data_IF_078993920934
#
_entry.id   IF_078993920934
#
_cell.length_a   1.000
_cell.length_b   1.000
_cell.length_c   1.000
_cell.angle_alpha   90.00
_cell.angle_beta   90.00
_cell.angle_gamma   90.00
#
_symmetry.space_group_name_H-M   'P 1'
#
loop_
_entity.id
_entity.type
_entity.pdbx_description
1 polymer ?
#
# COMPACT_ATOMS: atom_id res chain seq x y z
N UNK A 1 1.17 -11.38 11.04
CA UNK A 1 -0.15 -11.59 11.93
C UNK A 1 -1.08 -10.64 11.95
N UNK A 2 -0.92 -9.42 11.71
CA UNK A 2 -2.34 -8.77 11.35
C UNK A 2 -2.84 -9.09 10.03
N UNK A 3 -2.55 -9.84 9.26
CA UNK A 3 -3.11 -9.92 7.99
C UNK A 3 -3.48 -11.70 8.45
N UNK A 4 -2.94 -12.35 9.41
CA UNK A 4 -3.96 -13.69 9.65
C UNK A 4 -5.13 -13.52 10.65
N UNK A 5 -4.74 -12.36 11.14
CA UNK A 5 -5.93 -11.81 11.77
C UNK A 5 -7.20 -11.53 11.16
N UNK A 6 -6.74 -10.94 9.72
CA UNK A 6 -7.91 -10.52 9.19
C UNK A 6 -8.84 -11.35 8.43
N UNK A 7 -7.86 -12.85 8.27
CA UNK A 7 -8.11 -13.49 7.05
C UNK A 7 -8.95 -14.77 7.98
N UNK A 8 -8.17 -14.99 9.48
CA UNK A 8 -9.38 -15.65 10.20
C UNK A 8 -10.56 -14.86 10.72
N UNK A 9 -11.17 -13.71 10.91
CA UNK A 9 -12.13 -12.67 10.80
C UNK A 9 -13.16 -13.02 9.28
N UNK A 10 -12.51 -13.01 8.46
CA UNK A 10 -13.46 -13.29 7.39
C UNK A 10 -13.42 -14.71 6.93
N UNK A 11 -12.77 -15.77 7.33
CA UNK A 11 -12.93 -17.41 7.28
C UNK A 11 -14.02 -17.86 7.98
N UNK A 12 -14.05 -17.30 9.55
CA UNK A 12 -14.93 -17.86 10.91
C UNK A 12 -15.78 -16.65 11.04
N UNK A 13 -15.33 -15.71 11.43
CA UNK A 13 -16.05 -14.83 11.56
C UNK A 13 -17.84 -14.18 11.49
N UNK A 14 -18.75 -13.88 12.65
CA UNK A 14 -20.12 -13.97 12.06
C UNK A 14 -20.66 -13.01 11.31
N UNK A 15 -20.12 -13.22 10.11
CA UNK A 15 -20.01 -11.99 9.18
C UNK A 15 -20.86 -12.77 8.33
N UNK A 16 -21.79 -12.18 7.45
CA UNK A 16 -22.59 -11.90 6.42
C UNK A 16 -22.09 -12.46 5.22
N UNK A 17 -22.80 -13.09 3.96
CA UNK A 17 -22.09 -13.14 2.64
C UNK A 17 -21.46 -11.76 2.36
N UNK A 18 -22.38 -11.04 2.02
CA UNK A 18 -21.89 -9.78 1.45
C UNK A 18 -20.75 -9.16 2.25
N UNK A 19 -20.86 -8.88 3.82
CA UNK A 19 -19.62 -8.36 5.11
C UNK A 19 -18.55 -9.04 4.60
N UNK A 20 -18.48 -10.10 3.86
CA UNK A 20 -17.46 -11.07 3.49
C UNK A 20 -16.72 -10.63 2.62
N UNK A 21 -17.54 -10.54 1.53
CA UNK A 21 -17.15 -10.24 0.04
C UNK A 21 -16.49 -8.53 0.33
N UNK A 22 -17.15 -7.43 0.75
CA UNK A 22 -16.86 -6.69 1.17
C UNK A 22 -15.30 -6.34 1.78
N UNK A 23 -14.61 -7.34 2.90
CA UNK A 23 -14.12 -7.23 3.59
C UNK A 23 -12.62 -8.15 2.78
N UNK A 24 -12.58 -8.68 2.13
CA UNK A 24 -12.26 -9.46 1.02
C UNK A 24 -12.08 -8.96 -0.21
N UNK A 25 -12.22 -7.37 -0.55
CA UNK A 25 -11.54 -6.30 -1.26
C UNK A 25 -10.11 -5.66 -0.65
N UNK A 26 -10.40 -5.41 0.83
CA UNK A 26 -9.69 -4.88 1.67
C UNK A 26 -8.53 -5.89 2.43
N UNK A 27 -9.07 -7.48 2.07
CA UNK A 27 -8.07 -8.26 2.31
C UNK A 27 -7.19 -8.72 1.61
N UNK A 28 -7.39 -8.44 0.06
CA UNK A 28 -6.86 -9.21 -0.56
C UNK A 28 -5.39 -7.46 -1.01
N UNK A 29 -6.20 -6.36 -0.79
CA UNK A 29 -5.00 -4.82 -0.84
C UNK A 29 -4.21 -5.40 0.29
N UNK A 30 -4.06 -5.94 1.16
CA UNK A 30 -3.37 -5.81 2.90
C UNK A 30 -2.65 -7.24 2.25
N UNK A 31 -3.04 -7.89 1.79
CA UNK A 31 -2.36 -9.38 0.99
C UNK A 31 -1.42 -9.20 0.63
N UNK A 32 -1.91 -8.30 -0.76
CA UNK A 32 -0.83 -8.29 -1.90
C UNK A 32 0.03 -7.43 -1.37
N UNK A 33 0.10 -6.41 -0.58
CA UNK A 33 0.79 -5.42 -0.13
C UNK A 33 1.76 -5.96 0.72
N UNK A 34 1.55 -6.72 1.89
CA UNK A 34 2.20 -7.40 2.69
C UNK A 34 2.85 -8.87 2.02
N UNK A 35 2.69 -9.25 1.09
CA UNK A 35 3.49 -10.19 0.56
C UNK A 35 4.77 -9.33 -0.09
N UNK A 36 4.35 -8.26 -1.13
CA UNK A 36 4.67 -7.01 -2.03
C UNK A 36 6.22 -7.06 -0.98
N UNK A 37 5.83 -6.31 0.11
CA UNK A 37 6.77 -6.20 1.00
C UNK A 37 7.70 -6.88 2.07
N UNK A 38 7.54 -8.13 1.88
CA UNK A 38 7.78 -9.30 2.91
C UNK A 38 9.51 -9.42 2.49
N UNK A 39 10.04 -9.08 3.45
CA UNK A 39 11.59 -8.86 3.08
C UNK A 39 11.88 -9.89 3.96
N UNK A 40 12.21 -10.91 4.07
CA UNK A 40 12.21 -12.50 5.27
C UNK A 40 13.76 -11.99 5.52
N UNK A 41 14.75 -11.79 4.31
CA UNK A 41 16.12 -12.06 5.54
C UNK A 41 16.72 -10.28 5.56
N UNK A 42 15.69 -9.69 5.64
CA UNK A 42 15.39 -7.65 5.89
C UNK A 42 16.94 -7.37 4.97
N UNK A 43 17.07 -7.72 3.64
CA UNK A 43 18.06 -7.88 2.81
C UNK A 43 17.81 -6.34 2.19
N UNK A 44 18.95 -5.34 2.28
CA UNK A 44 19.21 -4.10 1.57
C UNK A 44 18.95 -3.94 0.03
N UNK A 45 19.03 -5.26 -0.51
CA UNK A 45 19.46 -4.83 -1.66
C UNK A 45 18.82 -4.08 -2.80
N UNK A 46 17.28 -4.09 -2.56
CA UNK A 46 16.19 -3.35 -3.00
C UNK A 46 16.70 -1.41 -3.29
N UNK A 47 17.05 -1.35 -1.54
CA UNK A 47 17.47 0.22 -1.80
C UNK A 47 18.70 0.34 -2.18
N UNK A 48 19.63 -0.58 -2.07
CA UNK A 48 21.02 -0.97 -2.99
C UNK A 48 20.62 -0.55 -4.62
N UNK A 49 19.86 -1.03 -5.18
CA UNK A 49 19.33 -1.49 -6.10
C UNK A 49 18.45 0.67 -6.93
N UNK A 50 18.00 0.75 -6.10
CA UNK A 50 17.68 2.07 -6.58
C UNK A 50 18.61 3.23 -6.14
N UNK A 51 19.57 3.21 -5.28
CA UNK A 51 20.90 3.84 -5.18
C UNK A 51 21.26 3.65 -6.22
N UNK A 52 22.03 2.23 -6.86
CA UNK A 52 22.94 2.14 -8.43
C UNK A 52 22.26 2.66 -9.59
N UNK A 53 20.64 2.66 -9.46
CA UNK A 53 19.83 3.63 -10.68
C UNK A 53 20.06 5.15 -10.57
N UNK A 54 20.24 5.43 -9.40
CA UNK A 54 20.70 7.03 -9.26
C UNK A 54 21.89 7.30 -9.52
N UNK A 55 23.05 6.72 -8.97
CA UNK A 55 23.99 6.72 -9.45
C UNK A 55 24.64 6.28 -10.68
N UNK A 56 23.64 5.54 -11.68
CA UNK A 56 23.71 5.74 -13.04
C UNK A 56 23.37 7.00 -13.61
N UNK A 57 22.57 7.35 -13.32
CA UNK A 57 21.76 8.67 -13.81
C UNK A 57 22.64 9.56 -13.66
N UNK A 58 23.45 9.83 -12.36
CA UNK A 58 23.87 11.05 -12.01
C UNK A 58 25.02 10.98 -12.83
N UNK A 59 25.95 9.69 -13.27
CA UNK A 59 27.26 10.00 -13.45
C UNK A 59 27.32 9.02 -15.42
N UNK A 60 26.81 8.50 -15.73
CA UNK A 60 26.73 8.36 -17.23
C UNK A 60 25.50 8.92 -18.13
N UNK A 61 24.37 9.59 -17.61
CA UNK A 61 23.84 10.50 -17.94
C UNK A 61 23.86 11.41 -18.30
N UNK A 62 24.56 12.25 -17.08
CA UNK A 62 24.98 13.62 -17.58
C UNK A 62 26.11 13.97 -18.19
N UNK A 63 26.35 12.68 -18.64
CA UNK A 63 28.12 12.87 -20.04
C UNK A 63 27.38 12.78 -21.32
N UNK A 64 25.91 12.43 -21.47
CA UNK A 64 25.33 12.21 -22.61
C UNK A 64 24.61 13.31 -23.15
N UNK A 65 24.51 13.62 -24.91
CA UNK A 65 23.39 14.33 -25.32
C UNK A 65 22.40 14.19 -24.89
N UNK A 66 21.30 15.28 -24.68
CA UNK A 66 20.11 15.23 -23.79
C UNK A 66 19.28 14.68 -24.71
N UNK A 67 19.02 13.32 -24.61
CA UNK A 67 17.62 12.55 -25.28
C UNK A 67 16.29 13.11 -24.91
N UNK A 68 15.58 13.89 -25.34
CA UNK A 68 14.63 14.16 -25.06
C UNK A 68 13.41 13.00 -24.68
N UNK A 69 12.50 12.87 -23.44
CA UNK A 69 12.35 12.30 -22.54
C UNK A 69 11.07 11.20 -23.23
N UNK A 70 10.90 10.28 -23.40
CA UNK A 70 10.17 8.99 -23.76
C UNK A 70 8.36 9.33 -23.84
N UNK A 71 7.77 9.32 -24.33
CA UNK A 71 6.15 9.10 -23.60
C UNK A 71 6.38 8.37 -22.66
N UNK A 72 6.53 7.00 -22.24
CA UNK A 72 6.61 5.73 -21.71
C UNK A 72 6.72 6.36 -20.27
N UNK A 73 8.25 7.28 -20.05
CA UNK A 73 9.10 8.15 -18.97
C UNK A 73 7.76 8.66 -18.53
N UNK A 74 6.90 9.99 -19.30
CA UNK A 74 6.48 11.17 -18.85
C UNK A 74 5.01 9.96 -18.21
N UNK A 75 4.64 9.10 -18.98
CA UNK A 75 3.62 8.11 -18.25
C UNK A 75 3.22 7.66 -16.55
N UNK A 76 5.08 6.61 -17.16
CA UNK A 76 5.18 6.22 -15.86
C UNK A 76 5.54 7.09 -14.49
N UNK A 77 5.84 8.41 -14.75
CA UNK A 77 5.89 9.57 -13.73
C UNK A 77 4.61 9.79 -13.43
N UNK A 78 3.83 10.33 -13.80
CA UNK A 78 2.44 10.46 -13.74
C UNK A 78 1.59 9.07 -12.97
N UNK A 79 1.79 8.19 -13.40
CA UNK A 79 1.23 6.84 -12.58
C UNK A 79 1.82 7.02 -11.34
N UNK A 80 3.19 7.03 -11.31
CA UNK A 80 3.95 6.81 -9.99
C UNK A 80 3.22 7.89 -9.15
N UNK A 81 3.18 9.15 -9.07
CA UNK A 81 2.58 10.08 -8.50
C UNK A 81 1.33 10.11 -7.99
N UNK A 82 0.51 9.75 -9.29
CA UNK A 82 -0.92 9.13 -9.13
C UNK A 82 -0.96 7.91 -7.74
N UNK A 83 -0.18 6.94 -7.87
CA UNK A 83 0.02 6.06 -6.98
C UNK A 83 0.38 6.26 -5.32
N UNK A 84 1.30 7.19 -5.64
CA UNK A 84 1.72 7.93 -4.55
C UNK A 84 0.54 8.42 -3.81
N UNK A 85 -0.04 9.27 -4.33
CA UNK A 85 -1.22 10.25 -3.89
C UNK A 85 -2.19 9.17 -3.31
N UNK A 86 -2.45 8.26 -4.15
CA UNK A 86 -3.73 7.53 -3.90
C UNK A 86 -3.34 6.89 -2.25
N UNK A 87 -2.28 6.28 -2.61
CA UNK A 87 -1.95 5.58 -0.86
C UNK A 87 -2.02 5.94 0.20
N UNK A 88 -2.04 8.04 0.14
CA UNK A 88 -2.35 8.44 1.32
C UNK A 88 -4.10 8.61 1.36
N UNK A 89 -3.98 9.18 0.38
CA UNK A 89 -5.85 9.60 0.23
C UNK A 89 -6.67 8.62 1.04
N UNK A 90 -6.60 6.50 0.15
CA UNK A 90 -7.12 5.59 0.67
C UNK A 90 -7.01 5.58 2.21
N UNK A 91 -6.09 5.60 2.77
CA UNK A 91 -6.28 5.18 4.33
C UNK A 91 -7.32 6.56 4.78
N UNK A 92 -6.87 7.70 4.19
CA UNK A 92 -8.00 8.90 4.84
C UNK A 92 -9.26 8.55 4.79
N UNK A 93 -9.85 7.67 3.30
CA UNK A 93 -11.27 7.20 3.16
C UNK A 93 -11.56 5.95 3.61
N UNK A 94 -10.82 5.25 4.76
CA UNK A 94 -11.05 4.30 5.29
C UNK A 94 -10.78 4.46 6.51
N UNK A 95 -10.29 5.58 7.37
CA UNK A 95 -10.59 6.16 8.27
C UNK A 95 -11.86 7.14 8.81
N UNK A 96 -12.69 7.59 7.22
CA UNK A 96 -13.85 8.15 7.38
C UNK A 96 -14.80 6.78 7.93
N UNK A 97 -14.50 6.31 6.53
CA UNK A 97 -15.54 5.08 6.62
C UNK A 97 -15.65 4.06 7.48
N UNK A 98 -14.28 3.94 8.66
CA UNK A 98 -14.72 3.45 9.86
C UNK A 98 -15.48 4.58 10.90
N UNK A 99 -14.95 5.48 10.65
CA UNK A 99 -16.10 6.87 11.60
C UNK A 99 -17.58 6.32 11.35
N UNK A 100 -18.09 6.21 9.84
CA UNK A 100 -19.62 5.85 9.98
C UNK A 100 -19.84 4.87 10.01
N UNK A 101 -18.98 3.73 9.92
CA UNK A 101 -19.93 2.20 9.84
C UNK A 101 -18.00 1.46 10.74
N UNK A 102 -18.67 1.34 11.84
CA UNK A 102 -17.31 0.76 12.77
C UNK A 102 -17.07 -0.67 12.61
N UNK A 103 -18.47 -1.41 11.84
CA UNK A 103 -18.46 -2.90 11.92
C UNK A 103 -17.88 -3.22 10.57
N UNK A 104 -17.45 -2.39 9.77
CA UNK A 104 -16.97 -2.67 8.23
C UNK A 104 -15.58 -3.80 8.46
N UNK A 105 -16.11 -5.21 8.01
CA UNK A 105 -15.33 -6.18 7.77
C UNK A 105 -14.07 -5.79 6.59
N UNK A 106 -12.64 -6.04 7.16
CA UNK A 106 -12.39 -6.75 7.94
C UNK A 106 -11.61 -6.42 9.34
N UNK A 107 -11.77 -5.24 9.46
CA UNK A 107 -10.83 -4.53 10.04
C UNK A 107 -11.53 -5.16 11.77
N UNK A 108 -10.97 -5.06 12.83
CA UNK A 108 -10.43 -5.33 14.37
C UNK A 108 -11.99 -5.07 14.68
N UNK A 109 -12.35 -4.00 14.73
CA UNK A 109 -14.19 -3.71 15.39
C UNK A 109 -15.12 -4.88 15.05
N UNK A 110 -15.00 -5.13 13.74
CA UNK A 110 -15.77 -5.94 13.41
C UNK A 110 -15.60 -7.00 13.84
N UNK A 111 -14.20 -7.75 14.95
CA UNK A 111 -14.47 -8.99 15.42
C UNK A 111 -14.71 -8.71 16.74
N UNK A 112 -15.51 -7.72 17.42
CA UNK A 112 -15.81 -7.28 18.52
C UNK A 112 -17.06 -7.80 18.67
N UNK A 113 -17.51 -8.29 19.93
CA UNK A 113 -18.85 -8.28 20.11
C UNK A 113 -19.84 -6.81 20.35
N UNK A 114 -21.11 -6.71 19.92
CA UNK A 114 -21.37 -5.14 20.29
C UNK A 114 -20.83 -3.58 19.57
N UNK A 115 -19.80 -4.02 18.36
CA UNK A 115 -19.36 -3.01 17.79
C UNK A 115 -20.89 -1.70 17.25
N UNK A 116 -21.83 -2.39 16.82
CA UNK A 116 -22.65 -1.17 16.40
C UNK A 116 -23.33 -0.33 17.91
N UNK A 117 -23.05 -0.85 18.51
CA UNK A 117 -24.00 -0.35 19.66
C UNK A 117 -23.29 0.61 20.10
N UNK A 118 -24.30 1.86 20.29
CA UNK A 118 -24.24 3.70 20.76
C UNK A 118 -22.64 3.53 21.54
N UNK A 119 -22.19 4.70 21.77
CA UNK A 119 -21.37 5.12 22.80
C UNK A 119 -22.01 5.69 23.63
N UNK A 120 -22.34 4.76 24.75
CA UNK A 120 -22.69 5.96 25.93
C UNK A 120 -21.63 6.42 27.11
N UNK A 121 -20.65 5.98 26.82
CA UNK A 121 -19.26 6.37 27.76
C UNK A 121 -17.99 6.95 27.17
N UNK A 122 -17.49 7.85 27.42
CA UNK A 122 -16.21 8.57 26.54
C UNK A 122 -15.24 7.65 27.24
N UNK A 123 -14.83 6.46 27.97
CA UNK A 123 -13.85 5.56 27.36
C UNK A 123 -14.07 4.61 25.87
N UNK A 124 -15.71 4.42 26.06
CA UNK A 124 -15.89 3.53 24.45
C UNK A 124 -15.39 4.41 23.63
N UNK A 125 -15.88 5.47 23.44
CA UNK A 125 -15.47 6.48 22.41
C UNK A 125 -14.09 6.42 22.04
N UNK A 126 -13.72 6.88 23.30
CA UNK A 126 -11.81 7.16 23.02
C UNK A 126 -11.23 5.86 22.42
N UNK A 127 -11.54 4.51 23.08
CA UNK A 127 -11.02 3.04 22.69
C UNK A 127 -11.47 2.74 21.30
N UNK A 128 -12.63 3.38 20.73
CA UNK A 128 -12.83 3.42 19.45
C UNK A 128 -12.22 4.42 18.73
N UNK A 129 -12.00 5.42 18.97
CA UNK A 129 -11.05 6.15 18.18
C UNK A 129 -9.59 5.95 17.98
N UNK A 130 -9.23 5.29 19.64
CA UNK A 130 -8.12 4.76 19.20
C UNK A 130 -7.80 3.43 18.43
N UNK A 131 -8.45 2.36 18.24
CA UNK A 131 -8.54 1.55 17.19
C UNK A 131 -8.90 1.84 15.99
N UNK A 132 -9.53 2.34 15.58
CA UNK A 132 -10.00 3.47 13.95
C UNK A 132 -8.08 4.07 13.93
N UNK A 133 -7.55 5.08 14.41
CA UNK A 133 -6.34 5.41 14.33
C UNK A 133 -5.69 4.22 13.97
N UNK A 134 -5.29 3.17 14.93
CA UNK A 134 -4.50 1.83 14.47
C UNK A 134 -4.88 1.54 13.22
N UNK A 135 -5.91 1.22 13.10
CA UNK A 135 -5.97 0.40 11.45
C UNK A 135 -5.86 1.02 10.43
N UNK A 136 -5.95 2.72 10.62
CA UNK A 136 -5.90 4.03 9.66
C UNK A 136 -3.87 3.69 9.42
N UNK A 137 -3.69 3.65 10.44
CA UNK A 137 -1.98 3.72 10.28
C UNK A 137 -1.31 2.32 10.18
N UNK A 138 -1.85 1.03 10.47
CA UNK A 138 -1.69 0.05 9.58
C UNK A 138 -1.70 -0.19 8.30
N UNK A 139 -3.13 0.36 7.62
CA UNK A 139 -3.29 0.60 6.23
C UNK A 139 -2.25 1.07 5.95
N UNK A 140 -2.03 2.67 5.86
CA UNK A 140 -0.90 3.79 5.62
C UNK A 140 0.15 3.01 5.53
N UNK A 141 0.47 2.09 6.56
CA UNK A 141 2.39 1.96 6.46
C UNK A 141 1.97 0.39 5.60
N UNK A 142 1.16 -0.51 5.82
CA UNK A 142 1.84 -1.75 4.97
C UNK A 142 1.30 -1.27 3.05
N UNK A 143 0.14 -0.50 2.70
CA UNK A 143 0.04 -0.11 1.41
C UNK A 143 1.22 1.34 0.85
N UNK A 144 1.58 1.93 1.66
CA UNK A 144 2.52 2.90 1.23
C UNK A 144 4.06 2.01 1.23
N UNK A 145 4.60 1.22 2.22
CA UNK A 145 5.58 -0.01 2.09
C UNK A 145 5.48 -0.32 0.67
N UNK A 146 4.17 -1.33 0.81
CA UNK A 146 3.96 -2.40 -0.68
C UNK A 146 4.01 -1.40 -1.65
N UNK A 147 3.31 -0.20 -2.18
CA UNK A 147 3.33 0.90 -3.25
C UNK A 147 5.01 1.23 -3.86
N UNK A 148 5.67 1.63 -2.38
CA UNK A 148 7.16 1.76 -2.85
C UNK A 148 7.82 0.95 -3.74
N UNK A 149 7.64 -0.34 -2.78
CA UNK A 149 8.48 -1.53 -3.70
C UNK A 149 7.60 -1.28 -5.00
N UNK A 150 6.29 -1.91 -4.88
CA UNK A 150 5.92 -1.96 -6.50
C UNK A 150 6.30 -0.63 -7.48
N UNK A 151 6.07 0.20 -7.03
CA UNK A 151 6.35 1.45 -8.06
C UNK A 151 7.83 1.80 -8.51
N UNK A 152 8.69 1.36 -7.28
CA UNK A 152 9.98 1.71 -7.67
C UNK A 152 11.08 0.51 -8.38
N UNK A 153 11.02 -0.78 -7.89
CA UNK A 153 11.86 -1.86 -8.25
C UNK A 153 10.91 -1.75 -9.45
N UNK A 154 9.57 -2.68 -9.56
CA UNK A 154 9.35 -2.84 -10.65
C UNK A 154 8.98 -2.29 -11.86
N UNK A 155 8.14 -0.91 -11.71
CA UNK A 155 7.89 -0.26 -12.51
C UNK A 155 8.73 0.83 -12.66
N UNK A 156 9.65 1.37 -11.89
CA UNK A 156 10.73 2.27 -12.47
C UNK A 156 11.76 1.35 -12.99
N UNK A 157 12.28 -0.08 -12.37
CA UNK A 157 12.95 -1.08 -12.90
C UNK A 157 12.87 -1.07 -14.41
N UNK A 158 11.60 -1.64 -14.87
CA UNK A 158 11.84 -1.87 -16.29
C UNK A 158 11.85 -1.01 -16.98
N UNK A 159 10.94 0.74 -16.85
CA UNK A 159 11.66 1.35 -17.57
C UNK A 159 12.66 1.75 -18.00
N UNK A 160 13.84 1.49 -16.85
CA UNK A 160 15.05 1.87 -16.37
C UNK A 160 15.64 0.66 -17.90
N UNK A 161 15.67 0.05 -17.69
CA UNK A 161 16.54 -1.44 -18.51
C UNK A 161 15.62 -1.12 -20.18
N UNK A 162 14.26 -0.45 -20.04
CA UNK A 162 14.04 -0.97 -21.51
C UNK A 162 14.57 0.64 -22.31
N UNK A 163 15.08 1.84 -21.74
CA UNK A 163 15.46 2.97 -22.02
C UNK A 163 17.16 2.72 -22.28
N UNK A 164 17.86 1.30 -21.07
CA UNK A 164 18.96 1.19 -21.20
C UNK A 164 19.40 0.76 -22.53
N UNK A 165 18.24 -0.12 -22.86
CA UNK A 165 18.68 -1.46 -24.17
C UNK A 165 18.15 -0.43 -25.41
N UNK A 166 17.31 0.26 -25.42
CA UNK A 166 17.21 1.43 -26.06
C UNK A 166 18.74 2.12 -26.71
N UNK A 167 19.01 2.43 -25.45
CA UNK A 167 20.32 3.26 -25.78
C UNK A 167 21.47 2.42 -26.62
N UNK A 168 21.44 0.95 -25.64
CA UNK A 168 22.76 0.51 -26.42
C UNK A 168 22.27 -0.10 -28.35
N UNK A 169 21.49 -0.28 -28.76
CA UNK A 169 20.76 -0.75 -30.16
C UNK A 169 21.38 0.67 -30.75
N UNK A 170 21.79 1.77 -30.62
CA UNK A 170 22.05 3.00 -31.20
C UNK A 170 22.86 3.27 -31.30
#
# INVERSE_FOLDING_TARGET
MYCTSLCLNLCFGPLTTLQKLQGLVFFIAYLTASIIRWNYSLDNDPIQLIHAFLDFEATIVSGLPHVPRSLGVKAVRWFTQACELGAVILPIFVFLLLRVIPCTPPFVLSMLPGCENAETTFIRYVGRLGIHIFETWMFLHILYSGSTWLLYIFFVGIIFILNFLRRLER
#
